data_IF_151189978478
#
_entry.id   IF_151189978478
#
_cell.length_a   1.000
_cell.length_b   1.000
_cell.length_c   1.000
_cell.angle_alpha   90.00
_cell.angle_beta   90.00
_cell.angle_gamma   90.00
#
_symmetry.space_group_name_H-M   'P 1'
#
loop_
_entity.id
_entity.type
_entity.pdbx_description
1 polymer ?
#
# COMPACT_ATOMS: atom_id res chain seq x y z
N UNK A 1 -27.69 -3.46 20.49
CA UNK A 1 -27.80 -4.99 21.26
C UNK A 1 -27.95 -4.59 22.96
N UNK A 2 -26.60 -4.59 22.95
CA UNK A 2 -25.95 -4.08 24.72
C UNK A 2 -26.46 -2.60 24.97
N UNK A 3 -26.28 -1.85 24.04
CA UNK A 3 -26.87 -0.68 24.35
C UNK A 3 -28.28 -0.23 25.05
N UNK A 4 -28.91 -0.89 24.38
CA UNK A 4 -30.58 -0.98 24.78
C UNK A 4 -30.67 -1.81 26.31
N UNK A 5 -30.18 -2.67 26.58
CA UNK A 5 -29.72 -3.39 27.83
C UNK A 5 -29.47 -2.61 28.65
N UNK A 6 -28.25 -1.49 28.29
CA UNK A 6 -28.09 -0.92 29.38
C UNK A 6 -28.54 0.27 29.81
N UNK A 7 -29.37 1.04 28.80
CA UNK A 7 -30.35 1.56 29.45
C UNK A 7 -31.78 1.37 29.83
N UNK A 8 -32.08 0.15 29.61
CA UNK A 8 -33.47 -0.79 30.24
C UNK A 8 -33.07 -0.75 31.52
N UNK A 9 -31.43 -1.09 31.90
CA UNK A 9 -31.07 -1.68 32.98
C UNK A 9 -30.84 -0.63 33.89
N UNK A 10 -30.30 1.07 33.17
CA UNK A 10 -30.50 2.02 34.24
C UNK A 10 -31.64 2.59 34.73
N UNK A 11 -32.73 2.55 33.89
CA UNK A 11 -34.17 3.05 34.30
C UNK A 11 -34.31 2.01 35.10
N UNK A 12 -34.20 0.45 35.12
CA UNK A 12 -34.39 -0.29 36.08
C UNK A 12 -33.47 0.18 38.07
N UNK A 13 -32.62 0.56 37.53
CA UNK A 13 -31.73 0.84 38.81
C UNK A 13 -32.25 2.35 39.21
N UNK A 14 -32.36 3.50 38.84
CA UNK A 14 -33.59 4.43 39.47
C UNK A 14 -34.65 3.74 40.49
N UNK A 15 -35.58 2.74 40.01
CA UNK A 15 -36.72 2.26 40.26
C UNK A 15 -35.91 1.43 41.49
N UNK A 16 -35.02 0.88 41.58
CA UNK A 16 -34.15 0.02 42.61
C UNK A 16 -33.63 1.01 43.75
N UNK A 17 -32.89 2.10 43.40
CA UNK A 17 -32.33 2.77 44.04
C UNK A 17 -33.45 3.62 44.83
N UNK A 18 -34.80 3.72 44.43
CA UNK A 18 -35.66 4.23 45.20
C UNK A 18 -36.77 3.28 45.83
N UNK A 19 -36.36 2.29 46.09
CA UNK A 19 -36.85 0.90 46.43
C UNK A 19 -36.32 0.32 47.33
N UNK A 20 -34.67 1.00 47.43
CA UNK A 20 -33.97 0.24 47.77
C UNK A 20 -33.63 -0.43 49.74
N UNK A 21 -35.07 0.34 50.16
CA UNK A 21 -35.35 -0.72 51.85
C UNK A 21 -35.76 -1.98 51.70
N UNK A 22 -36.59 -2.31 50.56
CA UNK A 22 -37.76 -3.78 50.29
C UNK A 22 -37.26 -4.77 49.50
N UNK A 23 -36.01 -4.88 48.80
CA UNK A 23 -35.51 -6.21 48.13
C UNK A 23 -34.13 -6.43 48.25
N UNK A 24 -33.67 -6.65 48.80
CA UNK A 24 -32.20 -6.86 48.26
C UNK A 24 -31.24 -7.72 47.90
N UNK A 25 -32.06 -8.95 47.60
CA UNK A 25 -31.65 -10.34 46.75
C UNK A 25 -32.06 -9.87 45.62
N UNK A 26 -33.07 -8.90 44.68
CA UNK A 26 -33.34 -8.35 43.36
C UNK A 26 -31.96 -7.28 43.19
N UNK A 27 -31.23 -6.45 43.84
CA UNK A 27 -30.57 -5.37 43.92
C UNK A 27 -28.76 -6.34 44.07
N UNK A 28 -28.79 -7.24 44.50
CA UNK A 28 -27.63 -8.31 44.80
C UNK A 28 -27.72 -9.17 43.22
N UNK A 29 -29.12 -9.16 42.49
CA UNK A 29 -28.88 -9.84 41.25
C UNK A 29 -28.34 -9.16 40.10
N UNK A 30 -29.16 -8.21 40.32
CA UNK A 30 -29.11 -6.65 39.15
C UNK A 30 -27.43 -6.37 39.33
N UNK A 31 -26.58 -6.25 40.27
CA UNK A 31 -25.43 -6.10 40.25
C UNK A 31 -24.78 -7.31 39.69
N UNK A 32 -24.89 -8.30 39.69
CA UNK A 32 -24.36 -9.53 38.91
C UNK A 32 -24.57 -9.64 37.56
N UNK A 33 -25.77 -9.41 37.15
CA UNK A 33 -26.19 -9.52 35.92
C UNK A 33 -25.42 -7.98 35.24
N UNK A 34 -25.19 -6.83 35.84
CA UNK A 34 -24.46 -5.56 35.76
C UNK A 34 -23.14 -6.11 35.29
N UNK A 35 -22.47 -6.31 36.26
CA UNK A 35 -21.33 -7.06 36.60
C UNK A 35 -20.64 -7.76 35.19
N UNK A 36 -21.49 -8.68 34.31
CA UNK A 36 -21.57 -9.63 33.68
C UNK A 36 -21.52 -8.96 32.35
N UNK A 37 -22.20 -7.90 32.06
CA UNK A 37 -22.30 -6.96 30.96
C UNK A 37 -20.76 -5.79 30.91
N UNK A 38 -20.55 -5.38 32.34
CA UNK A 38 -19.26 -4.62 31.34
C UNK A 38 -18.39 -5.96 31.25
N UNK A 39 -18.08 -6.89 31.95
CA UNK A 39 -17.60 -7.72 31.52
C UNK A 39 -17.44 -8.24 29.62
N UNK A 40 -18.68 -8.00 29.57
CA UNK A 40 -18.79 -8.42 28.00
C UNK A 40 -18.78 -7.33 26.93
N UNK A 41 -18.34 -6.01 27.82
CA UNK A 41 -18.47 -4.92 27.18
C UNK A 41 -16.67 -4.63 27.12
N UNK A 42 -16.05 -4.78 28.02
CA UNK A 42 -14.16 -4.94 28.45
C UNK A 42 -13.79 -6.36 27.59
N UNK A 43 -14.34 -6.99 27.26
CA UNK A 43 -14.15 -7.94 26.32
C UNK A 43 -14.21 -7.50 24.95
N UNK A 44 -15.37 -6.74 24.36
CA UNK A 44 -15.70 -6.17 23.04
C UNK A 44 -14.85 -5.35 22.87
N UNK A 45 -14.36 -4.14 23.94
CA UNK A 45 -13.30 -3.26 23.44
C UNK A 45 -11.75 -3.82 23.83
N UNK A 46 -11.25 -5.07 24.12
CA UNK A 46 -10.43 -5.48 24.21
C UNK A 46 -10.20 -6.16 22.48
N UNK A 47 -10.83 -6.87 21.74
CA UNK A 47 -11.07 -7.53 20.54
C UNK A 47 -11.02 -5.96 19.54
N UNK A 48 -11.89 -5.31 20.24
CA UNK A 48 -11.60 -3.37 19.31
C UNK A 48 -9.86 -3.15 18.98
N UNK A 49 -9.56 -2.99 20.31
CA UNK A 49 -8.57 -2.10 20.72
C UNK A 49 -7.09 -3.66 19.75
N UNK A 50 -7.35 -5.04 19.99
CA UNK A 50 -5.96 -5.76 19.33
C UNK A 50 -6.52 -6.14 17.74
N UNK A 51 -8.17 -5.33 17.07
CA UNK A 51 -8.17 -5.99 16.05
C UNK A 51 -7.57 -4.49 15.25
N UNK A 52 -7.86 -3.16 15.59
CA UNK A 52 -7.94 -1.96 15.27
C UNK A 52 -6.08 -1.50 15.60
N UNK A 53 -5.74 -2.56 16.57
CA UNK A 53 -3.72 -2.22 16.36
C UNK A 53 -2.78 -3.30 15.34
N UNK A 54 -3.78 -4.53 15.01
CA UNK A 54 -3.63 -5.15 14.08
C UNK A 54 -3.32 -4.65 12.67
N UNK A 55 -4.82 -4.17 12.45
CA UNK A 55 -4.78 -3.57 11.09
C UNK A 55 -4.26 -2.07 10.76
N UNK A 56 -3.87 -0.72 11.98
CA UNK A 56 -3.11 0.08 11.73
C UNK A 56 -1.38 -0.31 11.87
N UNK A 57 -1.23 -1.74 12.26
CA UNK A 57 0.22 -2.58 11.42
C UNK A 57 0.39 -2.89 10.07
N UNK A 58 -0.87 -3.52 9.86
CA UNK A 58 -1.18 -3.57 8.24
C UNK A 58 -1.10 -2.63 7.32
N UNK A 59 -1.52 -1.43 7.14
CA UNK A 59 -2.19 -0.23 7.34
C UNK A 59 -0.07 0.82 6.95
N UNK A 60 0.19 0.42 7.98
CA UNK A 60 1.23 0.88 8.09
C UNK A 60 2.22 0.56 7.63
N UNK A 61 2.33 -1.35 7.46
CA UNK A 61 3.58 -1.62 6.62
C UNK A 61 2.83 -1.07 4.91
N UNK A 62 1.69 -1.57 4.47
CA UNK A 62 1.43 -0.55 2.66
C UNK A 62 1.70 0.63 2.70
N UNK A 63 1.60 1.61 3.45
CA UNK A 63 2.04 3.05 3.53
C UNK A 63 3.40 3.18 2.79
N UNK A 64 4.15 2.53 4.18
CA UNK A 64 5.59 2.30 3.94
C UNK A 64 6.63 1.55 2.19
N UNK A 65 5.32 0.84 1.92
CA UNK A 65 5.80 0.02 0.76
C UNK A 65 4.99 0.96 -0.31
N UNK A 66 4.29 1.74 -0.65
CA UNK A 66 3.67 2.42 -1.08
C UNK A 66 4.48 3.61 -1.50
N UNK A 67 5.73 4.37 -0.30
CA UNK A 67 6.38 5.15 0.08
C UNK A 67 7.56 4.61 -0.68
N UNK A 68 8.14 3.41 -0.50
CA UNK A 68 8.76 3.22 -1.21
C UNK A 68 8.93 2.86 -2.81
N UNK A 69 7.59 2.75 -2.93
CA UNK A 69 7.38 2.91 -4.78
C UNK A 69 7.33 4.39 -5.46
N UNK A 70 6.92 5.17 -4.47
CA UNK A 70 7.12 6.41 -4.88
C UNK A 70 8.03 7.18 -5.42
N UNK A 71 8.96 7.14 -4.32
CA UNK A 71 10.66 7.11 -4.11
C UNK A 71 11.23 6.60 -5.22
N UNK A 72 11.33 5.59 -5.65
CA UNK A 72 11.74 4.57 -6.66
C UNK A 72 11.15 5.48 -8.36
N UNK A 73 9.62 5.82 -7.98
CA UNK A 73 9.39 6.41 -9.48
C UNK A 73 9.56 7.91 -9.65
N UNK A 74 9.85 8.39 -8.41
CA UNK A 74 10.65 9.70 -8.72
C UNK A 74 12.58 9.57 -9.73
N UNK A 75 12.92 8.79 -9.00
CA UNK A 75 14.06 8.06 -9.33
C UNK A 75 14.34 7.93 -10.87
N UNK A 76 12.94 7.20 -11.44
CA UNK A 76 12.56 6.98 -12.82
C UNK A 76 12.31 8.17 -13.29
N UNK A 77 12.00 8.78 -12.87
CA UNK A 77 11.13 10.54 -13.61
C UNK A 77 12.55 11.09 -13.96
N UNK A 78 12.89 11.21 -12.97
CA UNK A 78 14.84 12.09 -13.12
C UNK A 78 15.50 11.41 -14.00
N UNK A 79 15.62 10.24 -14.36
CA UNK A 79 16.27 9.65 -14.90
C UNK A 79 15.95 9.61 -16.80
N UNK A 80 14.88 9.59 -16.62
CA UNK A 80 14.05 9.56 -17.77
C UNK A 80 14.33 11.55 -18.25
N UNK A 81 14.72 11.97 -17.39
CA UNK A 81 14.36 13.32 -17.63
C UNK A 81 15.98 13.79 -18.42
N UNK A 82 16.63 12.96 -17.79
CA UNK A 82 18.28 12.49 -17.88
C UNK A 82 18.42 12.62 -19.36
N UNK A 83 18.00 11.50 -19.69
CA UNK A 83 17.38 10.65 -21.18
C UNK A 83 17.25 11.48 -22.13
N UNK A 84 15.94 12.39 -21.95
CA UNK A 84 15.08 13.58 -22.53
C UNK A 84 16.45 14.34 -23.14
N UNK A 85 16.99 15.24 -21.89
CA UNK A 85 18.14 16.19 -21.93
C UNK A 85 19.26 15.78 -23.07
N UNK A 86 19.62 14.51 -23.22
CA UNK A 86 20.59 13.82 -23.91
C UNK A 86 20.23 13.65 -25.04
N UNK A 87 18.74 13.67 -25.08
CA UNK A 87 18.60 12.67 -26.83
C UNK A 87 18.28 14.47 -27.62
N UNK A 88 17.98 15.45 -26.60
CA UNK A 88 17.87 16.59 -27.29
C UNK A 88 18.95 17.15 -27.80
N UNK A 89 20.04 17.07 -26.84
CA UNK A 89 21.58 17.66 -27.56
C UNK A 89 22.06 17.04 -28.70
N UNK A 90 21.70 15.45 -28.83
CA UNK A 90 22.22 14.82 -29.86
C UNK A 90 21.32 15.23 -31.11
N UNK A 91 19.97 15.58 -31.06
CA UNK A 91 19.31 16.12 -32.02
C UNK A 91 19.70 17.36 -32.48
N UNK A 92 19.92 18.52 -31.20
CA UNK A 92 21.01 19.65 -31.69
C UNK A 92 21.94 19.46 -32.36
N UNK A 93 22.71 18.71 -32.46
CA UNK A 93 24.01 18.08 -33.08
C UNK A 93 23.98 18.04 -34.36
N UNK A 94 22.88 17.11 -34.39
CA UNK A 94 22.44 16.04 -35.78
C UNK A 94 22.06 17.82 -36.92
N UNK A 95 21.36 18.73 -36.25
CA UNK A 95 20.42 19.36 -37.04
C UNK A 95 22.21 20.69 -37.31
N UNK A 96 22.62 20.73 -36.55
CA UNK A 96 23.75 21.44 -37.01
C UNK A 96 24.78 20.63 -37.93
N UNK A 97 24.63 19.81 -38.20
CA UNK A 97 25.40 18.69 -39.16
C UNK A 97 24.53 19.13 -40.43
N UNK A 98 23.69 18.93 -40.38
CA UNK A 98 22.34 18.90 -41.60
C UNK A 98 22.27 20.16 -42.04
N UNK A 99 22.70 21.40 -41.36
CA UNK A 99 22.64 22.97 -41.45
C UNK A 99 23.94 22.92 -42.03
N UNK A 100 25.37 22.38 -41.49
CA UNK A 100 26.58 22.40 -42.66
C UNK A 100 26.79 21.60 -43.65
N UNK A 101 26.03 20.40 -43.62
CA UNK A 101 26.15 19.92 -45.39
C UNK A 101 24.80 20.56 -46.52
N UNK A 102 23.73 20.96 -45.80
CA UNK A 102 23.33 22.02 -46.22
C UNK A 102 23.92 23.32 -47.13
N UNK A 103 24.55 23.63 -47.05
CA UNK A 103 25.51 24.78 -47.04
C UNK A 103 26.52 24.17 -47.95
N UNK A 104 27.79 23.08 -48.02
CA UNK A 104 28.23 22.65 -48.72
C UNK A 104 27.49 21.42 -49.55
N UNK A 105 26.32 21.20 -49.77
CA UNK A 105 25.44 21.07 -50.85
C UNK A 105 25.20 21.95 -51.69
N UNK A 106 24.49 22.74 -51.40
CA UNK A 106 24.31 24.06 -51.96
C UNK A 106 25.80 24.62 -52.85
N UNK A 107 26.80 24.98 -52.44
CA UNK A 107 28.32 25.19 -52.98
C UNK A 107 28.69 23.89 -54.15
N UNK A 108 28.21 22.96 -54.02
CA UNK A 108 28.71 21.68 -54.55
C UNK A 108 27.69 22.11 -55.85
N UNK A 109 26.30 21.76 -55.63
CA UNK A 109 25.09 22.22 -56.51
C UNK A 109 26.07 23.34 -57.29
N UNK A 110 26.08 24.47 -57.20
CA UNK A 110 26.54 25.73 -58.03
C UNK A 110 28.07 25.25 -58.98
N UNK A 111 29.07 24.43 -58.29
CA UNK A 111 30.23 24.05 -58.61
C UNK A 111 29.58 23.37 -59.93
N UNK A 112 29.25 21.98 -59.70
CA UNK A 112 28.32 21.19 -61.06
C UNK A 112 27.66 21.52 -61.73
N UNK A 113 26.95 22.88 -61.67
CA UNK A 113 26.52 23.58 -62.48
C UNK A 113 27.15 24.33 -63.46
N UNK A 114 28.54 24.77 -62.81
CA UNK A 114 29.43 25.66 -63.74
C UNK A 114 30.12 24.35 -64.72
N UNK A 115 30.53 23.40 -64.05
CA UNK A 115 31.39 22.35 -64.61
C UNK A 115 29.87 21.69 -65.97
N UNK A 116 29.19 21.48 -65.75
CA UNK A 116 28.06 21.12 -66.66
C UNK A 116 27.94 22.17 -67.98
N UNK A 117 27.60 22.78 -67.60
CA UNK A 117 28.01 24.37 -68.35
C UNK A 117 29.09 24.23 -69.46
N UNK A 118 30.36 23.88 -68.96
CA UNK A 118 31.77 23.59 -69.55
C UNK A 118 31.53 22.82 -70.31
N UNK A 119 31.16 21.78 -69.98
CA UNK A 119 31.22 20.10 -70.43
C UNK A 119 30.25 20.40 -71.78
N UNK A 120 29.23 21.22 -71.67
CA UNK A 120 28.43 21.02 -72.38
C UNK A 120 28.97 21.96 -73.78
N UNK A 121 29.54 23.43 -73.15
CA UNK A 121 30.23 24.00 -74.39
C UNK A 121 31.35 23.16 -75.20
N UNK A 122 32.06 22.19 -74.40
CA UNK A 122 33.37 21.55 -74.97
C UNK A 122 32.26 20.40 -75.79
N UNK A 123 31.65 19.85 -75.93
CA UNK A 123 30.54 18.95 -76.31
C UNK A 123 30.20 19.70 -77.90
N UNK A 124 29.73 20.56 -77.74
CA UNK A 124 29.65 21.36 -79.09
C UNK A 124 30.71 21.53 -79.72
N UNK A 125 31.62 22.04 -79.27
CA UNK A 125 33.13 22.48 -80.23
C UNK A 125 33.42 21.45 -80.36
N UNK A 126 33.76 19.94 -80.12
CA UNK A 126 33.82 18.64 -80.42
C UNK A 126 33.32 18.50 -81.67
N UNK A 127 31.99 18.28 -81.29
CA UNK A 127 31.17 17.98 -82.79
C UNK A 127 30.87 19.22 -84.12
N UNK A 128 31.41 20.50 -83.23
CA UNK A 128 31.73 21.20 -85.04
C UNK A 128 32.94 21.26 -85.60
N UNK A 129 34.12 20.91 -84.83
CA UNK A 129 35.34 20.22 -85.62
C UNK A 129 35.67 18.53 -85.58
N UNK A 130 35.39 17.98 -85.33
CA UNK A 130 35.01 16.23 -84.91
C UNK A 130 36.09 15.87 -86.69
N UNK A 131 35.55 16.62 -87.53
CA UNK A 131 35.60 16.31 -88.57
C UNK A 131 37.14 16.75 -89.69
N UNK A 132 37.91 17.22 -88.89
CA UNK A 132 39.23 18.03 -88.71
C UNK A 132 40.34 16.99 -88.07
N UNK A 133 41.38 16.44 -88.84
CA UNK A 133 41.94 15.04 -87.54
C UNK A 133 42.89 15.57 -87.05
N UNK A 134 43.56 16.31 -86.95
CA UNK A 134 44.04 17.42 -85.97
C UNK A 134 43.35 17.80 -84.91
N UNK A 135 42.76 18.91 -85.62
CA UNK A 135 41.74 19.59 -84.66
C UNK A 135 41.15 18.74 -83.94
N UNK A 136 39.96 17.81 -84.25
CA UNK A 136 39.16 17.14 -83.38
C UNK A 136 39.73 16.25 -82.26
N UNK A 137 40.91 15.84 -83.27
CA UNK A 137 41.85 15.07 -81.78
C UNK A 137 42.03 15.78 -80.22
N UNK A 138 42.02 16.93 -80.82
CA UNK A 138 42.51 18.44 -79.48
C UNK A 138 41.19 18.64 -78.42
N UNK A 139 40.26 18.48 -79.59
CA UNK A 139 38.80 18.94 -78.89
C UNK A 139 38.10 17.89 -78.50
N UNK A 140 38.36 16.32 -78.92
CA UNK A 140 37.98 15.28 -78.28
C UNK A 140 38.39 14.52 -77.12
N UNK A 141 40.12 15.21 -76.15
CA UNK A 141 40.58 15.30 -75.64
C UNK A 141 40.08 16.45 -74.30
N UNK A 142 39.27 17.85 -74.75
CA UNK A 142 38.90 18.67 -73.58
C UNK A 142 37.73 18.28 -73.96
N UNK A 143 36.89 17.53 -74.40
CA UNK A 143 35.58 17.03 -73.80
C UNK A 143 36.02 15.81 -72.68
N UNK A 144 36.44 14.93 -73.01
CA UNK A 144 36.33 13.75 -72.19
C UNK A 144 36.97 14.43 -71.07
N UNK A 145 37.97 14.80 -70.53
CA UNK A 145 38.44 16.05 -69.37
C UNK A 145 37.38 16.76 -68.79
N UNK A 146 36.54 17.42 -69.42
CA UNK A 146 35.38 18.04 -68.95
C UNK A 146 34.03 17.08 -68.86
N UNK A 147 34.28 16.11 -69.19
CA UNK A 147 33.26 15.05 -68.84
C UNK A 147 33.76 14.60 -67.37
N UNK A 148 35.11 13.76 -67.23
CA UNK A 148 35.13 13.40 -66.30
C UNK A 148 35.04 14.39 -65.12
N UNK A 149 35.72 15.46 -65.35
CA UNK A 149 35.04 16.78 -64.37
C UNK A 149 33.79 16.62 -64.02
N UNK A 150 32.86 16.90 -64.59
CA UNK A 150 31.42 16.91 -64.47
C UNK A 150 30.87 15.32 -63.82
N UNK A 151 31.48 14.66 -64.50
CA UNK A 151 30.56 13.41 -63.36
C UNK A 151 31.29 13.43 -61.99
N UNK A 152 32.60 13.70 -61.81
CA UNK A 152 33.42 14.01 -60.23
C UNK A 152 32.48 14.93 -59.51
N UNK A 153 32.34 16.25 -60.56
CA UNK A 153 31.24 17.12 -59.38
C UNK A 153 29.69 16.81 -59.10
N UNK A 154 29.28 15.59 -60.24
CA UNK A 154 27.96 15.22 -60.11
C UNK A 154 27.94 14.23 -58.63
N UNK A 155 28.94 13.32 -58.97
CA UNK A 155 29.57 12.15 -57.80
C UNK A 155 29.51 12.81 -56.62
N UNK A 156 30.06 14.40 -56.92
CA UNK A 156 30.36 14.96 -54.96
C UNK A 156 28.36 15.16 -54.48
N UNK A 157 27.75 15.66 -55.09
CA UNK A 157 26.56 16.17 -55.21
C UNK A 157 25.62 14.84 -54.64
N UNK A 158 26.17 13.81 -55.25
CA UNK A 158 25.02 12.90 -54.94
C UNK A 158 25.78 11.99 -53.58
N UNK A 159 26.91 12.08 -53.18
CA UNK A 159 27.72 12.23 -52.19
C UNK A 159 26.43 12.74 -51.03
N UNK A 160 27.10 14.05 -50.96
CA UNK A 160 26.18 14.71 -49.74
C UNK A 160 24.84 14.78 -49.67
N UNK A 161 24.22 14.95 -50.98
CA UNK A 161 22.68 14.22 -50.54
C UNK A 161 22.42 13.14 -49.92
N UNK A 162 23.07 11.64 -50.30
CA UNK A 162 23.26 10.65 -49.14
C UNK A 162 23.39 10.63 -47.82
N UNK A 163 24.78 11.34 -47.88
CA UNK A 163 24.88 12.04 -45.94
C UNK A 163 23.89 12.42 -45.58
N UNK A 164 23.38 13.61 -46.01
CA UNK A 164 22.05 14.48 -45.81
C UNK A 164 20.92 13.18 -45.32
N UNK A 165 20.06 12.69 -46.15
CA UNK A 165 19.47 11.37 -46.22
C UNK A 165 19.49 11.02 -44.79
N UNK A 166 20.73 10.38 -44.75
CA UNK A 166 21.40 9.61 -43.69
C UNK A 166 20.97 10.06 -42.10
N UNK A 167 21.49 11.70 -42.16
CA UNK A 167 21.15 12.89 -40.67
C UNK A 167 20.17 12.79 -40.29
N UNK A 168 18.65 12.72 -41.72
CA UNK A 168 17.44 13.30 -41.63
C UNK A 168 16.62 12.15 -40.82
N UNK A 169 17.28 10.95 -41.50
CA UNK A 169 16.68 9.24 -40.55
C UNK A 169 17.23 9.41 -39.54
N UNK A 170 18.56 9.91 -39.11
CA UNK A 170 18.52 9.39 -37.66
C UNK A 170 18.23 10.23 -36.73
N UNK A 171 17.57 11.76 -37.48
CA UNK A 171 16.82 12.52 -36.56
C UNK A 171 15.06 12.33 -36.97
N UNK A 172 15.29 11.70 -37.17
CA UNK A 172 13.12 11.26 -36.81
C UNK A 172 13.05 10.21 -36.20
N UNK A 173 14.38 8.86 -35.97
CA UNK A 173 14.70 7.84 -35.34
C UNK A 173 14.74 8.40 -33.57
N UNK A 174 15.21 9.95 -33.44
CA UNK A 174 15.27 10.30 -32.39
C UNK A 174 14.13 10.99 -31.77
N UNK A 175 13.35 11.74 -32.88
CA UNK A 175 12.29 11.86 -32.43
C UNK A 175 10.93 11.05 -32.25
N UNK A 176 11.13 9.84 -32.67
CA UNK A 176 10.51 8.88 -32.21
C UNK A 176 10.78 8.09 -30.52
N UNK A 177 11.83 8.08 -30.15
CA UNK A 177 12.97 8.12 -29.22
C UNK A 177 12.47 9.07 -27.83
N UNK A 178 12.15 10.40 -28.52
CA UNK A 178 11.65 11.68 -27.68
C UNK A 178 10.24 11.70 -26.81
N UNK A 179 9.27 11.22 -28.41
CA UNK A 179 7.91 10.53 -28.33
C UNK A 179 7.42 9.69 -27.07
N UNK A 180 8.66 8.35 -27.24
CA UNK A 180 8.30 7.61 -25.96
C UNK A 180 8.77 8.19 -25.26
N UNK A 181 9.70 8.61 -24.57
CA UNK A 181 10.22 9.35 -23.24
C UNK A 181 9.35 10.36 -22.82
N UNK A 182 8.74 10.89 -23.66
CA UNK A 182 7.83 12.07 -22.69
C UNK A 182 6.24 10.74 -22.72
N UNK A 183 5.99 10.08 -23.25
CA UNK A 183 4.56 9.19 -23.11
C UNK A 183 5.26 8.47 -21.86
N UNK A 184 6.22 7.70 -21.82
CA UNK A 184 6.75 6.96 -20.26
C UNK A 184 6.69 8.10 -19.30
N UNK A 185 7.31 9.28 -19.27
CA UNK A 185 6.82 10.23 -18.33
C UNK A 185 5.81 10.45 -17.65
N UNK A 186 4.72 10.45 -18.88
CA UNK A 186 3.28 10.87 -18.53
C UNK A 186 2.79 9.47 -17.35
N UNK A 187 3.18 8.83 -18.10
CA UNK A 187 2.62 7.14 -17.02
C UNK A 187 3.11 7.20 -15.93
N UNK A 188 4.46 7.52 -15.52
CA UNK A 188 5.06 7.44 -14.46
C UNK A 188 4.42 8.45 -13.48
N UNK A 189 3.71 9.74 -14.26
CA UNK A 189 3.29 11.00 -13.45
C UNK A 189 1.72 10.40 -12.88
N UNK A 190 0.94 9.58 -13.90
CA UNK A 190 -0.51 9.18 -13.37
C UNK A 190 -0.25 8.21 -12.19
N UNK A 191 0.80 7.23 -12.26
CA UNK A 191 0.93 5.84 -11.33
C UNK A 191 1.54 6.90 -10.02
N UNK A 192 2.37 7.76 -9.83
CA UNK A 192 2.94 8.42 -8.60
C UNK A 192 1.61 8.98 -7.99
N UNK A 193 0.17 9.93 -8.83
CA UNK A 193 -0.76 10.50 -8.21
C UNK A 193 -1.48 9.23 -7.62
N UNK A 194 -1.94 8.44 -8.53
CA UNK A 194 -2.82 6.94 -7.69
C UNK A 194 -2.31 6.67 -6.33
N UNK A 195 -0.89 6.43 -6.84
CA UNK A 195 -0.06 6.00 -5.25
C UNK A 195 -0.10 7.03 -3.84
N UNK A 196 -0.57 9.02 -4.91
CA UNK A 196 -0.37 9.24 -3.35
C UNK A 196 -1.85 9.46 -2.95
N UNK A 197 -2.71 9.92 -3.68
CA UNK A 197 -4.00 9.23 -3.33
C UNK A 197 -4.69 8.36 -2.43
N UNK A 198 -3.96 6.74 -2.74
CA UNK A 198 -4.04 5.42 -1.75
C UNK A 198 -3.37 5.92 -0.29
N UNK A 199 -1.82 6.61 -0.27
CA UNK A 199 -1.22 6.78 0.88
C UNK A 199 -2.22 7.71 1.47
N UNK A 200 -2.83 8.74 1.15
CA UNK A 200 -3.32 9.55 2.00
C UNK A 200 -4.87 8.81 2.59
N UNK A 201 -5.48 7.99 1.74
CA UNK A 201 -6.65 7.36 2.00
C UNK A 201 -5.75 6.37 3.06
N UNK A 202 -4.99 5.75 2.94
CA UNK A 202 -4.29 4.51 4.35
C UNK A 202 -3.94 5.29 5.32
N UNK A 203 -3.70 6.36 5.25
CA UNK A 203 -2.98 7.33 6.76
C UNK A 203 -3.97 7.63 6.94
N UNK A 204 -5.64 8.04 6.33
CA UNK A 204 -6.93 8.47 6.86
C UNK A 204 -7.30 7.74 7.83
N UNK A 205 -7.04 6.14 7.21
CA UNK A 205 -7.56 4.89 8.09
C UNK A 205 -6.82 4.79 9.30
N UNK A 206 -5.77 5.13 9.13
CA UNK A 206 -4.73 4.57 10.13
C UNK A 206 -4.97 5.66 11.17
N UNK A 207 -5.19 6.99 10.80
CA UNK A 207 -5.66 7.76 12.05
C UNK A 207 -6.69 7.14 13.07
N UNK A 208 -7.77 6.92 12.00
CA UNK A 208 -9.38 6.38 12.53
C UNK A 208 -9.16 5.80 13.40
N UNK A 209 -8.07 4.59 13.33
CA UNK A 209 -8.00 3.87 14.33
C UNK A 209 -7.35 3.54 15.27
N UNK A 210 -6.47 4.74 15.60
CA UNK A 210 -5.64 5.37 16.53
C UNK A 210 -6.06 5.83 17.19
N UNK A 211 -7.14 6.72 16.58
CA UNK A 211 -8.33 7.60 17.71
C UNK A 211 -9.48 7.03 18.37
N UNK A 212 -9.96 5.87 17.34
CA UNK A 212 -10.47 4.79 18.65
C UNK A 212 -9.79 4.35 19.21
N UNK A 213 -8.59 3.48 19.07
CA UNK A 213 -7.71 2.96 20.09
C UNK A 213 -7.85 3.90 21.40
N UNK A 214 -7.76 5.16 20.91
CA UNK A 214 -7.15 5.87 21.97
C UNK A 214 -8.49 6.68 22.55
N UNK A 215 -9.69 6.64 21.95
CA UNK A 215 -10.88 6.85 22.54
C UNK A 215 -11.58 5.43 23.85
N UNK A 216 -11.26 4.41 23.36
CA UNK A 216 -11.98 3.10 23.66
C UNK A 216 -10.91 3.28 25.12
N UNK A 217 -9.74 3.20 25.34
CA UNK A 217 -9.00 2.93 25.97
C UNK A 217 -8.69 4.46 27.42
N UNK A 218 -9.34 6.03 26.97
CA UNK A 218 -10.21 6.59 27.71
C UNK A 218 -11.07 6.13 28.48
N UNK A 219 -12.02 6.04 27.28
CA UNK A 219 -13.44 5.55 27.96
C UNK A 219 -13.40 4.60 29.13
N UNK A 220 -12.80 3.52 28.70
CA UNK A 220 -12.38 2.26 29.20
C UNK A 220 -11.97 2.28 31.20
N UNK A 221 -12.63 3.99 31.48
CA UNK A 221 -11.23 4.05 32.70
C UNK A 221 -13.11 5.31 33.56
N UNK A 222 -13.82 4.36 33.14
CA UNK A 222 -14.84 4.59 34.44
C UNK A 222 -14.66 3.57 35.93
N UNK A 223 -13.34 4.43 36.42
CA UNK A 223 -12.88 3.59 37.53
C UNK A 223 -13.96 3.57 38.70
N UNK A 224 -14.76 4.20 38.61
CA UNK A 224 -15.76 4.76 39.57
C UNK A 224 -16.90 3.24 39.55
N UNK A 225 -17.20 2.56 38.30
CA UNK A 225 -18.29 1.94 38.33
C UNK A 225 -17.34 0.33 39.11
N UNK A 226 -16.35 0.30 38.42
CA UNK A 226 -15.03 -1.05 39.42
C UNK A 226 -14.94 -1.25 40.72
N UNK A 227 -15.03 0.49 41.21
CA UNK A 227 -14.80 0.07 42.74
C UNK A 227 -16.39 0.49 43.47
N UNK A 228 -17.13 0.86 42.81
CA UNK A 228 -18.79 1.15 43.03
C UNK A 228 -19.69 0.12 43.26
N UNK A 229 -19.35 -0.92 42.59
CA UNK A 229 -20.20 -2.05 42.41
C UNK A 229 -19.65 -3.02 43.73
N UNK A 230 -18.91 -3.59 44.26
CA UNK A 230 -18.14 -3.85 45.17
C UNK A 230 -18.60 -3.16 46.09
N UNK A 231 -18.34 -1.61 46.78
CA UNK A 231 -18.44 -1.09 47.55
C UNK A 231 -20.43 -0.90 48.00
N UNK A 232 -21.00 -0.89 46.92
CA UNK A 232 -22.27 -1.20 46.77
C UNK A 232 -22.80 -2.69 47.52
N UNK A 233 -22.36 -3.57 46.97
CA UNK A 233 -22.51 -4.64 47.46
C UNK A 233 -22.19 -4.99 48.98
N UNK A 234 -21.02 -4.42 49.35
CA UNK A 234 -19.79 -4.62 51.18
C UNK A 234 -21.47 -3.85 51.48
N UNK A 235 -21.98 -2.65 51.51
CA UNK A 235 -22.56 -2.13 51.96
C UNK A 235 -24.63 -2.68 52.55
N UNK A 236 -24.29 -3.62 51.01
CA UNK A 236 -25.45 -4.78 51.42
C UNK A 236 -25.53 -6.06 51.84
N UNK A 237 -23.86 -6.64 51.96
CA UNK A 237 -24.10 -7.79 52.94
C UNK A 237 -23.37 -7.31 54.12
N UNK A 238 -23.25 -6.44 54.75
CA UNK A 238 -22.68 -6.38 56.27
C UNK A 238 -23.77 -5.88 57.59
N UNK A 239 -25.00 -5.46 56.58
CA UNK A 239 -26.12 -6.06 56.73
C UNK A 239 -26.63 -7.50 57.59
N UNK A 240 -25.51 -8.35 57.53
CA UNK A 240 -25.71 -9.61 57.89
C UNK A 240 -24.97 -9.76 59.10
N UNK A 241 -23.59 -9.19 59.40
CA UNK A 241 -22.50 -9.85 60.19
C UNK A 241 -23.17 -8.81 62.05
N UNK A 242 -24.04 -8.62 62.27
CA UNK A 242 -24.56 -7.70 63.36
C UNK A 242 -26.13 -8.33 63.80
N UNK A 243 -26.73 -9.30 63.09
CA UNK A 243 -28.13 -9.68 63.03
C UNK A 243 -27.60 -11.56 63.35
N UNK A 244 -26.69 -11.80 64.08
CA UNK A 244 -26.52 -13.66 64.31
C UNK A 244 -27.95 -13.98 65.46
N UNK A 245 -29.26 -12.99 65.55
CA UNK A 245 -30.04 -13.19 66.42
C UNK A 245 -31.63 -13.21 64.81
N UNK A 246 -31.58 -14.69 64.77
CA UNK A 246 -32.29 -15.24 64.21
C UNK A 246 -33.91 -14.86 63.76
N UNK A 247 -34.39 -14.35 64.41
CA UNK A 247 -35.66 -13.67 64.52
C UNK A 247 -36.16 -12.63 64.07
N UNK A 248 -35.78 -11.35 63.91
CA UNK A 248 -35.74 -9.78 63.76
C UNK A 248 -35.17 -8.81 62.21
N UNK A 249 -34.17 -10.13 61.66
CA UNK A 249 -33.53 -9.89 60.44
C UNK A 249 -34.40 -8.98 59.21
N UNK A 250 -35.17 -9.17 58.84
CA UNK A 250 -36.22 -9.10 57.94
C UNK A 250 -36.83 -7.67 58.25
N UNK A 251 -36.84 -7.10 59.47
CA UNK A 251 -37.98 -5.43 59.73
C UNK A 251 -36.55 -4.71 60.19
N UNK A 252 -35.04 -4.49 60.76
CA UNK A 252 -34.61 -3.89 60.92
C UNK A 252 -34.22 -2.82 60.18
N UNK A 253 -35.39 -1.47 60.20
CA UNK A 253 -34.72 -0.73 58.81
C UNK A 253 -32.94 0.19 59.33
N UNK A 254 -32.06 0.17 57.83
CA UNK A 254 -31.00 0.73 57.91
C UNK A 254 -30.75 1.96 59.07
N UNK A 255 -29.88 2.33 59.49
CA UNK A 255 -29.49 3.38 60.20
C UNK A 255 -29.92 4.14 59.45
N UNK A 256 -30.12 5.80 59.85
CA UNK A 256 -30.15 6.73 58.37
C UNK A 256 -28.42 7.43 57.69
N UNK A 257 -27.78 6.68 58.86
CA UNK A 257 -26.21 6.76 58.51
C UNK A 257 -25.67 6.08 57.52
N UNK A 258 -26.25 4.54 57.27
CA UNK A 258 -25.89 4.16 56.69
C UNK A 258 -27.06 3.71 55.11
N UNK A 259 -28.36 4.51 55.45
CA UNK A 259 -29.00 5.03 54.13
C UNK A 259 -28.24 6.25 53.43
N UNK A 260 -27.84 6.98 54.40
CA UNK A 260 -27.40 8.08 53.26
C UNK A 260 -26.00 7.21 52.78
N UNK A 261 -25.50 6.56 53.45
CA UNK A 261 -23.99 6.23 52.56
C UNK A 261 -24.23 5.05 51.39
N UNK A 262 -25.47 4.50 51.34
CA UNK A 262 -25.96 3.40 50.29
C UNK A 262 -26.70 4.62 49.49
N UNK A 263 -27.62 5.31 49.45
CA UNK A 263 -27.87 6.77 48.62
C UNK A 263 -26.64 7.43 47.91
N UNK A 264 -25.93 7.84 48.49
CA UNK A 264 -24.55 8.23 48.05
C UNK A 264 -23.50 7.44 47.20
N UNK A 265 -23.66 6.23 47.28
CA UNK A 265 -23.10 5.30 46.65
C UNK A 265 -24.10 5.06 45.21
N UNK A 266 -25.43 4.82 45.38
CA UNK A 266 -26.40 4.39 44.31
C UNK A 266 -26.26 5.82 43.63
N UNK A 267 -26.35 7.23 44.09
CA UNK A 267 -26.37 8.07 43.17
C UNK A 267 -25.04 8.31 41.79
N UNK A 268 -24.10 8.41 43.25
CA UNK A 268 -22.42 8.37 42.36
C UNK A 268 -22.34 7.05 41.25
N UNK A 269 -22.94 5.69 41.72
CA UNK A 269 -23.06 4.41 40.66
C UNK A 269 -24.30 5.29 39.34
N UNK A 270 -25.51 5.27 39.99
CA UNK A 270 -26.45 5.79 38.29
C UNK A 270 -25.41 7.27 37.41
N UNK A 271 -24.95 7.82 38.17
CA UNK A 271 -24.17 9.04 37.17
C UNK A 271 -22.72 8.30 36.52
N UNK A 272 -22.07 7.52 36.72
CA UNK A 272 -21.24 6.69 36.35
C UNK A 272 -22.08 5.67 35.42
N UNK A 273 -22.75 5.22 35.40
CA UNK A 273 -23.53 4.38 34.61
C UNK A 273 -24.65 5.35 33.25
N UNK A 274 -25.08 6.47 33.75
CA UNK A 274 -24.88 7.80 32.10
C UNK A 274 -24.20 7.46 31.21
N UNK A 275 -22.92 8.20 32.61
CA UNK A 275 -21.97 8.36 31.58
C UNK A 275 -21.32 7.50 30.62
N UNK A 276 -21.07 6.38 31.72
CA UNK A 276 -20.72 4.83 30.51
C UNK A 276 -21.15 4.64 29.47
N UNK A 277 -22.91 4.68 30.00
CA UNK A 277 -23.61 4.49 28.50
C UNK A 277 -24.08 5.50 27.14
N UNK A 278 -23.51 6.85 27.69
CA UNK A 278 -23.09 7.71 26.84
C UNK A 278 -21.96 7.40 25.89
N UNK A 279 -20.74 7.15 26.83
CA UNK A 279 -19.62 6.89 25.85
C UNK A 279 -20.00 5.35 25.12
N UNK A 280 -20.56 4.94 25.44
CA UNK A 280 -20.18 3.19 24.54
C UNK A 280 -21.68 3.52 23.43
N UNK A 281 -22.36 4.63 23.62
CA UNK A 281 -23.29 4.97 22.11
C UNK A 281 -22.02 5.93 21.40
N UNK A 282 -22.14 7.01 21.63
CA UNK A 282 -20.57 7.99 21.12
C UNK A 282 -19.54 6.91 20.91
N UNK A 283 -19.43 6.28 21.23
CA UNK A 283 -17.65 4.81 20.71
C UNK A 283 -18.24 4.05 19.60
N UNK A 284 -19.64 3.07 19.95
CA UNK A 284 -20.10 2.67 18.69
C UNK A 284 -20.53 3.71 17.51
N UNK A 285 -20.96 4.67 17.36
CA UNK A 285 -21.09 5.64 16.63
C UNK A 285 -19.69 5.92 16.13
N UNK A 286 -18.76 6.57 16.21
CA UNK A 286 -17.72 7.62 15.95
C UNK A 286 -16.56 6.47 15.50
N UNK A 287 -16.60 5.60 15.97
CA UNK A 287 -15.45 4.09 16.02
C UNK A 287 -16.18 2.49 15.96
N UNK A 288 -16.95 2.45 14.71
CA UNK A 288 -17.56 1.17 14.57
C UNK A 288 -16.41 0.03 13.95
N UNK A 289 -16.34 -1.44 14.61
CA UNK A 289 -15.78 -2.52 13.66
C UNK A 289 -16.35 -2.65 12.65
N UNK A 290 -16.73 -1.88 11.38
CA UNK A 290 -16.69 -2.31 10.19
C UNK A 290 -16.45 -2.87 9.52
N UNK A 291 -16.83 -3.46 7.91
CA UNK A 291 -16.21 -4.18 6.73
C UNK A 291 -15.18 -2.99 6.50
N UNK A 292 -14.05 -3.77 6.70
CA UNK A 292 -12.85 -3.34 6.39
C UNK A 292 -11.83 -4.28 5.18
N UNK A 293 -11.07 -3.72 4.48
CA UNK A 293 -10.10 -4.05 3.66
C UNK A 293 -8.85 -4.74 4.71
N UNK A 294 -8.46 -5.82 4.76
CA UNK A 294 -7.11 -6.04 5.41
C UNK A 294 -6.58 -7.48 5.09
N UNK A 295 -5.13 -8.09 5.42
CA UNK A 295 -4.88 -9.05 4.72
C UNK A 295 -4.71 -10.31 5.66
N UNK A 296 -5.33 -11.37 5.54
CA UNK A 296 -5.45 -12.26 5.72
C UNK A 296 -4.24 -13.67 5.66
N UNK A 297 -3.31 -13.56 7.49
CA UNK A 297 -2.04 -13.89 7.65
C UNK A 297 -1.99 -15.25 7.11
N UNK A 298 -3.17 -15.98 7.56
CA UNK A 298 -2.94 -17.69 6.78
C UNK A 298 -2.98 -17.92 5.62
N UNK A 299 -3.81 -16.79 4.90
CA UNK A 299 -4.24 -17.40 3.76
C UNK A 299 -3.58 -16.84 2.35
N UNK A 300 -2.85 -15.25 3.19
CA UNK A 300 -2.38 -14.11 2.35
C UNK A 300 -3.19 -13.80 1.36
N UNK A 301 -4.25 -14.12 1.16
CA UNK A 301 -5.10 -12.97 0.33
C UNK A 301 -5.52 -11.43 0.77
N UNK A 302 -6.02 -10.50 0.07
CA UNK A 302 -6.13 -9.08 0.41
C UNK A 302 -7.61 -9.47 0.48
N UNK A 303 -8.80 -9.38 1.54
CA UNK A 303 -10.07 -8.99 1.72
C UNK A 303 -10.65 -8.02 1.57
N UNK A 304 -11.68 -7.45 0.29
CA UNK A 304 -12.26 -6.66 0.89
C UNK A 304 -13.30 -6.53 1.11
N UNK A 305 -13.99 -5.48 2.12
CA UNK A 305 -14.98 -5.30 2.76
C UNK A 305 -15.32 -6.55 4.04
N UNK A 306 -14.30 -7.05 4.52
CA UNK A 306 -14.15 -8.11 5.61
C UNK A 306 -14.15 -8.24 6.91
N UNK A 307 -14.79 -8.75 7.41
CA UNK A 307 -14.81 -8.34 8.87
C UNK A 307 -13.49 -9.56 9.76
N UNK A 308 -12.34 -8.50 9.80
CA UNK A 308 -11.51 -9.20 10.58
C UNK A 308 -11.83 -9.83 11.68
N UNK A 309 -10.76 -11.33 11.88
CA UNK A 309 -11.28 -12.21 13.23
C UNK A 309 -9.32 -11.95 14.05
N UNK A 310 -9.37 -11.48 15.13
CA UNK A 310 -7.66 -11.57 15.54
C UNK A 310 -7.81 -13.11 16.08
N UNK A 311 -5.93 -14.10 15.86
CA UNK A 311 -5.71 -15.07 15.90
C UNK A 311 -6.00 -15.27 17.35
N UNK A 312 -6.75 -15.93 18.52
CA UNK A 312 -6.50 -16.21 19.75
C UNK A 312 -5.57 -16.38 20.08
N UNK A 313 -3.75 -17.19 19.52
CA UNK A 313 -3.24 -17.51 20.24
C UNK A 313 -2.23 -16.04 19.76
N UNK A 314 -1.98 -14.90 18.82
CA UNK A 314 -1.48 -13.92 18.22
C UNK A 314 -2.10 -12.88 18.03
N UNK A 315 -2.13 -11.88 18.99
CA UNK A 315 -3.30 -10.96 18.95
C UNK A 315 -2.81 -10.27 17.80
N UNK A 316 -1.69 -10.27 17.25
CA UNK A 316 -1.31 -9.59 16.03
C UNK A 316 -1.72 -9.67 14.54
N UNK A 317 -2.18 -10.99 14.45
CA UNK A 317 -2.20 -11.44 13.11
C UNK A 317 -4.22 -11.66 12.99
N UNK A 318 -4.37 -10.90 12.26
CA UNK A 318 -5.96 -11.04 11.37
C UNK A 318 -5.84 -12.46 10.67
N UNK A 319 -6.93 -12.48 10.70
CA UNK A 319 -7.42 -13.71 10.09
C UNK A 319 -8.84 -13.78 9.25
N UNK A 320 -9.41 -14.05 8.10
CA UNK A 320 -10.33 -14.01 6.94
C UNK A 320 -11.46 -14.78 8.21
N UNK A 321 -12.90 -14.61 7.66
CA UNK A 321 -13.69 -15.84 8.45
C UNK A 321 -13.72 -16.65 8.07
N UNK A 322 -13.16 -17.52 7.38
CA UNK A 322 -12.69 -19.38 6.79
C UNK A 322 -11.62 -19.66 7.31
N UNK A 323 -10.20 -18.62 7.62
CA UNK A 323 -9.30 -19.05 8.28
C UNK A 323 -9.64 -18.92 9.83
N UNK A 324 -9.83 -18.36 10.64
CA UNK A 324 -10.39 -17.94 11.82
C UNK A 324 -11.31 -19.22 12.31
N UNK A 325 -12.43 -19.82 11.41
CA UNK A 325 -13.57 -20.81 11.39
C UNK A 325 -12.63 -22.26 12.09
N UNK A 326 -11.34 -22.19 11.29
CA UNK A 326 -10.81 -23.40 10.42
C UNK A 326 -9.53 -23.44 11.91
N UNK A 327 -9.00 -22.42 12.16
CA UNK A 327 -8.19 -22.28 13.42
C UNK A 327 -8.78 -22.28 14.70
N UNK A 328 -9.92 -22.18 14.86
CA UNK A 328 -11.01 -22.47 16.08
C UNK A 328 -11.06 -23.89 16.13
N UNK A 329 -11.51 -24.30 15.22
CA UNK A 329 -12.24 -25.74 15.20
C UNK A 329 -10.69 -26.60 15.39
N UNK A 330 -9.71 -26.41 14.72
CA UNK A 330 -8.69 -27.29 15.52
C UNK A 330 -8.19 -27.10 16.57
N UNK A 331 -8.19 -25.86 17.29
CA UNK A 331 -8.07 -25.56 18.38
C UNK A 331 -8.81 -26.80 19.52
N UNK A 332 -10.20 -26.59 19.30
CA UNK A 332 -11.21 -27.03 19.53
C UNK A 332 -10.73 -28.88 19.63
N UNK A 333 -10.62 -29.10 18.21
CA UNK A 333 -10.75 -30.52 18.18
C UNK A 333 -9.46 -31.24 19.09
N UNK A 334 -8.35 -30.31 19.13
CA UNK A 334 -7.24 -30.63 19.40
C UNK A 334 -7.06 -30.49 21.65
N UNK A 335 -8.25 -29.47 22.06
CA UNK A 335 -8.30 -29.21 23.29
C UNK A 335 -9.03 -30.57 23.51
N UNK A 336 -10.23 -31.16 22.94
CA UNK A 336 -11.16 -32.39 23.01
C UNK A 336 -10.43 -33.73 23.00
N UNK A 337 -9.35 -33.83 21.79
CA UNK A 337 -8.73 -34.79 21.67
C UNK A 337 -7.17 -35.36 22.49
N UNK A 338 -6.88 -34.33 22.75
CA UNK A 338 -5.23 -34.34 23.95
C UNK A 338 -6.00 -33.95 25.38
N UNK A 339 -7.54 -34.19 25.57
CA UNK A 339 -7.39 -35.02 26.74
C UNK A 339 -7.97 -36.03 26.82
N UNK A 340 -7.99 -37.10 25.34
CA UNK A 340 -8.04 -38.53 25.04
C UNK A 340 -6.79 -39.19 25.09
N UNK A 341 -5.89 -38.95 25.05
CA UNK A 341 -4.10 -39.69 25.43
C UNK A 341 -3.62 -38.12 25.60
N UNK A 342 -2.55 -37.86 26.78
CA UNK A 342 -1.42 -39.28 27.34
C UNK A 342 -1.55 -39.42 28.74
N UNK A 343 -1.90 -40.32 29.21
CA UNK A 343 -1.36 -41.09 30.54
C UNK A 343 -1.05 -42.35 30.12
N UNK A 344 0.35 -42.28 28.91
CA UNK A 344 1.13 -43.34 29.05
C UNK A 344 2.65 -43.46 29.19
N UNK A 345 2.66 -43.49 30.70
CA UNK A 345 3.31 -44.19 31.36
C UNK A 345 4.51 -44.79 30.18
N UNK A 346 6.04 -43.76 29.84
CA UNK A 346 7.17 -44.60 28.75
C UNK A 346 8.03 -44.68 30.22
N UNK A 347 8.32 -46.15 30.24
CA UNK A 347 9.38 -45.96 31.34
C UNK A 347 10.71 -45.37 31.20
N UNK A 348 11.46 -44.54 31.64
CA UNK A 348 12.89 -44.25 32.06
C UNK A 348 14.16 -45.32 31.02
N UNK A 349 14.73 -45.04 29.83
CA UNK A 349 16.13 -45.54 29.86
C UNK A 349 16.26 -43.79 29.66
N UNK A 350 17.28 -43.16 30.26
CA UNK A 350 18.91 -42.37 30.76
C UNK A 350 19.57 -42.07 29.27
N UNK A 351 19.85 -40.84 28.92
CA UNK A 351 21.07 -40.72 27.99
C UNK A 351 21.05 -40.08 26.68
N UNK A 352 21.90 -38.63 25.98
CA UNK A 352 22.77 -38.19 26.43
C UNK A 352 21.69 -36.58 26.16
N UNK A 353 22.84 -35.80 26.72
CA UNK A 353 22.94 -34.04 26.32
C UNK A 353 22.83 -33.80 25.06
N UNK A 354 23.11 -32.28 24.65
CA UNK A 354 23.81 -31.53 23.93
C UNK A 354 22.93 -31.04 22.71
N UNK A 355 22.61 -30.21 22.30
CA UNK A 355 23.09 -28.67 21.83
C UNK A 355 21.86 -27.81 21.61
N UNK A 356 22.09 -26.61 21.85
CA UNK A 356 21.65 -25.67 21.98
C UNK A 356 21.95 -24.44 20.48
N UNK A 357 20.91 -24.28 18.97
CA UNK A 357 21.74 -23.16 18.39
C UNK A 357 20.05 -22.82 17.88
N UNK A 358 19.68 -21.70 18.20
CA UNK A 358 19.11 -20.69 18.03
C UNK A 358 19.35 -19.92 16.61
N UNK A 359 18.28 -20.10 15.19
CA UNK A 359 18.56 -19.69 14.38
C UNK A 359 17.54 -18.49 13.58
N UNK A 360 17.43 -17.55 13.90
CA UNK A 360 16.30 -16.30 13.52
C UNK A 360 15.69 -16.72 11.84
N UNK A 361 14.14 -16.25 11.74
CA UNK A 361 13.83 -15.95 10.68
C UNK A 361 14.44 -15.33 9.19
N UNK A 362 15.23 -15.38 8.81
CA UNK A 362 15.25 -14.86 7.81
C UNK A 362 14.46 -14.07 6.79
N UNK A 363 15.10 -12.98 6.11
CA UNK A 363 15.32 -11.81 5.24
C UNK A 363 14.28 -12.45 4.02
N UNK A 364 12.84 -11.66 4.12
CA UNK A 364 12.61 -12.06 2.69
C UNK A 364 13.17 -11.29 1.62
N UNK A 365 13.81 -11.77 0.70
CA UNK A 365 13.71 -11.39 -0.55
C UNK A 365 12.73 -11.40 -1.25
N UNK A 366 12.54 -10.07 -1.68
CA UNK A 366 12.00 -10.15 -2.99
C UNK A 366 12.20 -10.42 -3.83
N UNK A 367 11.65 -11.33 -4.67
CA UNK A 367 11.91 -11.53 -6.12
C UNK A 367 11.15 -10.57 -6.95
N UNK A 368 11.76 -9.86 -7.45
CA UNK A 368 11.32 -9.12 -8.48
C UNK A 368 11.73 -9.81 -9.67
N UNK A 369 10.83 -10.30 -10.61
CA UNK A 369 10.25 -11.17 -11.59
C UNK A 369 10.87 -10.07 -12.75
N UNK A 370 11.89 -9.33 -13.15
CA UNK A 370 12.78 -8.51 -14.23
C UNK A 370 12.32 -9.59 -15.43
N UNK A 371 11.29 -9.69 -16.26
CA UNK A 371 11.15 -9.96 -17.59
C UNK A 371 12.41 -9.87 -18.27
N UNK A 372 12.84 -11.27 -18.58
CA UNK A 372 14.15 -10.96 -19.34
C UNK A 372 13.90 -10.17 -20.83
N UNK A 373 15.17 -9.61 -21.45
CA UNK A 373 14.35 -9.28 -22.90
C UNK A 373 14.42 -10.37 -24.16
N UNK A 374 13.96 -10.44 -25.04
CA UNK A 374 13.68 -11.51 -26.06
C UNK A 374 15.32 -11.39 -26.58
N UNK A 375 16.16 -12.43 -27.07
CA UNK A 375 17.12 -12.69 -27.67
C UNK A 375 17.12 -12.19 -29.29
N UNK A 376 18.32 -11.17 -29.37
CA UNK A 376 18.45 -11.01 -30.54
C UNK A 376 18.29 -12.12 -31.33
N UNK A 377 17.51 -11.62 -33.01
CA UNK A 377 17.55 -12.34 -34.30
C UNK A 377 18.74 -13.04 -34.74
N UNK A 378 18.51 -14.48 -34.86
CA UNK A 378 20.07 -15.22 -35.48
C UNK A 378 19.68 -14.76 -36.78
N UNK A 379 21.26 -14.35 -37.36
CA UNK A 379 21.11 -13.90 -38.82
C UNK A 379 21.48 -15.55 -39.48
N UNK A 380 20.38 -15.67 -40.18
CA UNK A 380 20.17 -17.23 -41.54
C UNK A 380 21.33 -16.13 -42.43
N UNK A 381 22.80 -16.59 -42.22
CA UNK A 381 23.66 -16.29 -43.55
C UNK A 381 23.24 -17.49 -44.48
N UNK A 382 22.07 -16.90 -45.52
CA UNK A 382 22.22 -18.56 -46.19
C UNK A 382 23.48 -17.65 -47.72
N UNK A 383 24.58 -18.37 -47.12
CA UNK A 383 25.32 -18.61 -48.61
C UNK A 383 24.68 -19.55 -49.86
N UNK A 384 23.84 -19.11 -50.88
CA UNK A 384 23.61 -19.80 -51.76
C UNK A 384 25.21 -19.38 -53.09
N UNK A 385 25.38 -20.92 -53.25
CA UNK A 385 26.59 -21.09 -54.25
C UNK A 385 26.04 -20.95 -55.84
#
# INVERSE_FOLDING_TARGET
MALAIIKDEIDTFDHLVSILPQSKQQVLEYLKQFRKLLGQCQKRTERYEWTAAALAMQYERRYQEDRMFVDRQYDRLENIDIQLRAVDIKAQKINDQINTLDVDLQAARTYAHQRYQKYQRRQRQLHTNNKIPIVGGIFRRKYDRAQNKNQHAESTVAALRHDMDALKDERADLAQVQRKFRQDQQDVRRLLEQHKERMASIQDRMKTWQDGIRYWQESRHCPNLHQLIPALESFLRHRNSFSDSLDLANTAAFSPEQQFKIQTVGQLMHKALIEFSQAEEHGDKAYPLGPVTFDCMKCLQQIEDGMPSIDKVKHVELLCDTCYKNSRTAMIIKKKLGFLGINNAVPTSSSSSSLLTSSPPSSRQSSFLLNPPPPPPKDTHNIST
#
